data_IF_727427164331
#
_entry.id   IF_727427164331
#
_cell.length_a   1.000
_cell.length_b   1.000
_cell.length_c   1.000
_cell.angle_alpha   90.00
_cell.angle_beta   90.00
_cell.angle_gamma   90.00
#
_symmetry.space_group_name_H-M   'P 1'
#
loop_
_entity.id
_entity.type
_entity.pdbx_description
1 polymer ?
#
# COMPACT_ATOMS: atom_id res chain seq x y z
N UNK A 1 1.64 -22.57 1.13
CA UNK A 1 2.91 -23.48 1.83
C UNK A 1 3.53 -23.65 0.45
N UNK A 2 3.15 -24.74 -0.23
CA UNK A 2 3.86 -25.71 -1.12
C UNK A 2 4.51 -24.35 -2.04
N UNK A 3 3.57 -23.46 -2.14
CA UNK A 3 4.19 -22.50 -3.77
C UNK A 3 4.83 -21.61 -2.66
N UNK A 4 4.71 -21.41 -1.83
CA UNK A 4 5.13 -19.69 -0.60
C UNK A 4 6.38 -19.69 -1.29
N UNK A 5 7.72 -20.21 -0.81
CA UNK A 5 9.17 -20.10 -1.36
C UNK A 5 9.74 -19.78 -2.60
N UNK A 6 8.82 -20.66 -3.53
CA UNK A 6 8.97 -20.41 -5.05
C UNK A 6 9.02 -18.92 -5.30
N UNK A 7 6.95 -18.46 -4.54
CA UNK A 7 6.65 -17.04 -5.00
C UNK A 7 7.37 -15.82 -4.45
N UNK A 8 8.07 -16.29 -3.20
CA UNK A 8 8.99 -15.66 -2.45
C UNK A 8 10.19 -15.14 -3.08
N UNK A 9 10.22 -15.86 -3.65
CA UNK A 9 12.00 -16.29 -4.77
C UNK A 9 11.24 -15.30 -5.73
N UNK A 10 10.35 -15.27 -6.30
CA UNK A 10 10.23 -14.74 -7.67
C UNK A 10 9.92 -13.49 -7.56
N UNK A 11 9.20 -12.41 -6.33
CA UNK A 11 8.89 -11.79 -5.76
C UNK A 11 10.10 -10.84 -5.42
N UNK A 12 11.21 -11.34 -5.19
CA UNK A 12 12.28 -10.76 -4.99
C UNK A 12 13.53 -10.89 -5.59
N UNK A 13 13.37 -11.07 -6.47
CA UNK A 13 14.02 -11.22 -8.07
C UNK A 13 13.25 -10.34 -8.94
N UNK A 14 11.89 -10.29 -9.13
CA UNK A 14 11.39 -8.87 -9.58
C UNK A 14 11.86 -7.75 -9.18
N UNK A 15 11.66 -7.68 -7.99
CA UNK A 15 11.79 -6.14 -7.37
C UNK A 15 13.72 -6.10 -7.07
N UNK A 16 14.49 -6.71 -6.83
CA UNK A 16 15.26 -7.04 -7.23
C UNK A 16 16.51 -6.64 -8.56
N UNK A 17 15.56 -6.47 -9.70
CA UNK A 17 15.95 -6.45 -10.96
C UNK A 17 15.30 -5.08 -11.47
N UNK A 18 14.97 -4.53 -10.75
CA UNK A 18 14.04 -3.30 -10.77
C UNK A 18 14.80 -2.04 -10.74
N UNK A 19 15.02 -0.84 -11.44
CA UNK A 19 16.46 -0.24 -11.17
C UNK A 19 15.41 1.00 -10.49
N UNK A 20 14.53 1.05 -10.31
CA UNK A 20 13.27 1.96 -9.60
C UNK A 20 13.11 1.82 -8.36
N UNK A 21 12.70 0.39 -8.15
CA UNK A 21 12.32 -0.02 -6.77
C UNK A 21 13.62 -0.02 -5.88
N UNK A 22 14.74 -0.69 -6.60
CA UNK A 22 16.30 -0.53 -6.03
C UNK A 22 16.67 1.25 -5.93
N UNK A 23 16.37 1.75 -6.49
CA UNK A 23 16.83 3.42 -6.19
C UNK A 23 15.79 4.11 -4.56
N UNK A 24 14.51 3.48 -4.58
CA UNK A 24 13.50 3.45 -3.72
C UNK A 24 13.99 2.47 -1.72
N UNK A 25 14.82 1.70 -2.59
CA UNK A 25 15.55 0.91 -1.40
C UNK A 25 13.88 -0.04 -0.93
N UNK A 26 12.84 -0.15 -1.93
CA UNK A 26 11.88 -0.71 -1.40
C UNK A 26 11.85 -2.33 -1.66
N UNK A 27 11.85 -3.02 -0.61
CA UNK A 27 11.98 -4.41 -0.51
C UNK A 27 11.09 -5.21 0.06
N UNK A 28 11.07 -6.78 0.12
CA UNK A 28 10.32 -7.38 1.14
C UNK A 28 11.05 -8.15 2.01
N UNK A 29 10.22 -8.68 3.17
CA UNK A 29 10.74 -9.99 3.42
C UNK A 29 10.04 -11.33 3.45
N UNK A 30 11.25 -12.09 2.64
CA UNK A 30 10.96 -13.06 2.32
C UNK A 30 10.34 -14.20 2.97
N UNK A 31 9.46 -15.14 2.79
CA UNK A 31 8.83 -16.36 3.24
C UNK A 31 10.09 -17.60 2.53
N UNK A 32 10.84 -17.70 3.35
CA UNK A 32 12.59 -18.66 3.06
C UNK A 32 11.73 -19.76 3.53
N UNK A 33 11.19 -20.66 3.74
CA UNK A 33 10.77 -21.78 4.41
C UNK A 33 9.40 -21.80 4.69
N UNK A 34 8.72 -22.89 4.50
CA UNK A 34 7.33 -23.76 5.12
C UNK A 34 7.34 -25.25 5.38
N UNK A 35 6.89 -25.51 6.42
CA UNK A 35 6.32 -26.54 6.48
C UNK A 35 4.82 -26.99 6.30
N UNK A 36 3.92 -27.50 5.77
CA UNK A 36 2.68 -27.76 5.91
C UNK A 36 2.36 -29.22 6.00
N UNK A 37 1.52 -29.94 7.39
CA UNK A 37 0.91 -30.78 7.80
C UNK A 37 -0.70 -31.35 6.85
N UNK A 38 -0.52 -32.13 6.34
CA UNK A 38 -1.87 -32.77 5.40
C UNK A 38 -2.60 -33.85 6.01
N UNK A 39 -3.59 -33.72 6.60
CA UNK A 39 -4.33 -34.52 7.56
C UNK A 39 -4.98 -35.45 6.71
N UNK A 40 -4.99 -37.19 7.05
CA UNK A 40 -5.47 -37.79 6.00
C UNK A 40 -7.21 -38.09 5.93
N UNK A 41 -7.92 -37.89 7.12
CA UNK A 41 -8.70 -37.87 7.35
C UNK A 41 -9.17 -36.51 7.07
N UNK A 42 -8.90 -35.44 7.06
CA UNK A 42 -9.33 -33.94 6.48
C UNK A 42 -9.28 -33.46 5.23
N UNK A 43 -8.04 -34.51 4.11
CA UNK A 43 -7.77 -33.86 3.27
C UNK A 43 -9.13 -34.39 2.18
N UNK A 44 -10.08 -35.18 2.56
CA UNK A 44 -11.10 -35.23 1.65
C UNK A 44 -11.70 -34.40 1.66
N UNK A 45 -12.29 -33.20 2.83
CA UNK A 45 -13.00 -32.29 3.13
C UNK A 45 -12.55 -31.01 2.17
N UNK A 46 -11.64 -31.41 1.41
CA UNK A 46 -11.12 -29.98 0.08
C UNK A 46 -9.63 -29.03 0.62
N UNK A 47 -9.16 -28.60 0.08
CA UNK A 47 -7.83 -27.77 0.31
C UNK A 47 -8.43 -26.34 0.88
N UNK A 48 -9.22 -25.81 0.66
CA UNK A 48 -9.88 -24.54 0.89
C UNK A 48 -10.60 -24.52 2.16
N UNK A 49 -10.89 -25.61 2.95
CA UNK A 49 -11.56 -26.30 3.95
C UNK A 49 -10.84 -26.19 5.61
N UNK A 50 -11.19 -25.11 6.38
CA UNK A 50 -10.10 -24.84 7.95
C UNK A 50 -9.68 -25.99 7.89
N UNK A 51 -10.10 -27.09 8.67
CA UNK A 51 -9.32 -28.23 8.73
C UNK A 51 -8.46 -28.78 8.31
N UNK A 52 -8.09 -28.23 7.21
CA UNK A 52 -6.74 -28.51 6.34
C UNK A 52 -5.92 -27.50 6.23
N UNK A 53 -6.06 -26.21 7.27
CA UNK A 53 -5.26 -24.71 7.42
C UNK A 53 -4.79 -24.76 8.87
N UNK A 54 -5.15 -25.96 9.54
CA UNK A 54 -4.92 -26.25 11.02
C UNK A 54 -3.38 -26.45 11.23
N UNK A 55 -2.78 -26.95 10.78
CA UNK A 55 -1.21 -27.16 11.15
C UNK A 55 -0.04 -26.95 9.87
N UNK A 56 0.11 -26.08 9.50
CA UNK A 56 1.50 -25.19 8.99
C UNK A 56 2.60 -24.33 9.64
N UNK A 57 3.64 -23.89 9.55
CA UNK A 57 4.33 -23.50 9.68
C UNK A 57 5.23 -22.44 8.67
N UNK A 58 5.39 -20.97 8.48
CA UNK A 58 6.19 -20.56 7.79
C UNK A 58 7.55 -19.67 8.38
N UNK A 59 8.20 -19.50 8.24
CA UNK A 59 9.65 -18.41 8.31
C UNK A 59 9.82 -17.36 7.30
N UNK A 60 9.86 -16.38 7.77
CA UNK A 60 9.80 -15.28 7.50
C UNK A 60 11.34 -14.54 7.74
N UNK A 61 12.00 -14.02 6.74
CA UNK A 61 13.19 -12.98 7.03
C UNK A 61 13.25 -11.94 8.11
N UNK A 62 14.27 -11.65 9.00
CA UNK A 62 13.79 -10.51 10.00
C UNK A 62 14.15 -9.17 9.41
N UNK A 63 13.98 -8.04 9.56
CA UNK A 63 14.01 -7.27 9.12
C UNK A 63 15.23 -6.15 9.38
N UNK A 64 15.36 -6.60 10.64
CA UNK A 64 17.10 -6.72 11.35
C UNK A 64 17.93 -6.58 10.71
N UNK A 65 17.58 -7.75 9.74
CA UNK A 65 18.87 -8.18 8.96
C UNK A 65 19.21 -7.18 7.55
N UNK A 66 17.83 -6.54 7.35
CA UNK A 66 17.78 -5.38 6.52
C UNK A 66 18.04 -4.30 6.92
N UNK A 67 18.66 -3.50 8.21
CA UNK A 67 18.94 -2.21 8.65
C UNK A 67 20.68 -2.14 8.31
N UNK A 68 20.76 -0.80 8.20
CA UNK A 68 22.18 -0.80 8.61
C UNK A 68 22.09 0.22 10.11
N UNK A 69 23.99 0.73 10.40
CA UNK A 69 23.57 1.42 11.92
C UNK A 69 23.28 2.35 12.42
N UNK A 70 22.07 2.64 13.43
CA UNK A 70 21.74 4.01 13.83
C UNK A 70 20.80 4.40 13.12
N UNK A 71 19.87 2.59 12.43
CA UNK A 71 18.47 2.88 11.90
C UNK A 71 17.56 2.39 12.24
N UNK A 72 16.19 2.03 12.21
CA UNK A 72 15.31 2.35 13.14
C UNK A 72 14.22 1.87 12.32
N UNK A 73 13.55 0.33 13.67
CA UNK A 73 11.91 -0.30 12.75
C UNK A 73 11.14 0.29 13.03
N UNK A 74 9.86 0.79 11.97
CA UNK A 74 7.91 0.93 13.16
C UNK A 74 7.29 0.45 12.15
N UNK A 75 6.33 -0.19 12.60
CA UNK A 75 5.45 -0.62 11.75
C UNK A 75 4.77 0.59 11.60
N UNK A 76 3.94 0.65 10.33
CA UNK A 76 3.15 1.62 9.63
C UNK A 76 1.92 2.18 10.21
N UNK A 77 1.51 1.00 10.60
CA UNK A 77 0.12 1.25 11.87
C UNK A 77 0.51 2.20 13.09
N UNK A 78 1.39 2.28 13.25
CA UNK A 78 1.92 3.25 14.71
C UNK A 78 1.67 4.90 13.71
N UNK A 79 2.41 5.22 12.42
CA UNK A 79 1.65 6.59 12.05
C UNK A 79 0.41 6.70 12.38
N UNK A 80 -0.70 5.72 12.95
CA UNK A 80 -1.82 6.58 13.06
C UNK A 80 -2.44 6.57 14.79
N UNK A 81 -1.12 5.99 15.23
CA UNK A 81 -1.27 5.50 17.06
C UNK A 81 -1.56 7.20 17.32
N UNK A 82 -2.25 7.28 18.70
CA UNK A 82 -2.59 7.93 19.38
C UNK A 82 -2.23 7.64 20.68
N UNK A 83 -1.57 8.39 21.73
CA UNK A 83 -1.58 7.87 23.02
C UNK A 83 -2.91 7.95 24.16
N UNK A 84 -2.31 7.59 25.25
CA UNK A 84 -3.61 7.96 26.03
C UNK A 84 -4.04 9.13 26.46
N UNK A 85 -3.81 10.02 25.73
CA UNK A 85 -3.59 11.89 25.97
C UNK A 85 -3.64 12.22 24.81
N UNK A 86 -3.95 11.18 23.63
CA UNK A 86 -4.90 11.98 22.38
C UNK A 86 -3.39 12.25 21.52
N UNK A 87 -2.42 12.16 21.99
CA UNK A 87 -1.33 12.93 21.63
C UNK A 87 -0.76 11.63 20.08
N UNK A 88 -0.71 12.15 19.04
CA UNK A 88 -0.22 11.67 17.59
C UNK A 88 1.26 11.27 17.31
N UNK A 89 1.92 10.41 17.11
CA UNK A 89 3.19 9.75 17.13
C UNK A 89 3.73 10.63 16.09
N UNK A 90 2.73 10.60 15.19
CA UNK A 90 3.04 11.23 13.43
C UNK A 90 3.98 12.59 13.97
N UNK A 91 3.11 13.51 14.83
CA UNK A 91 3.50 14.67 15.13
C UNK A 91 4.85 14.65 15.86
N UNK A 92 4.99 13.90 16.80
CA UNK A 92 6.47 13.50 17.41
C UNK A 92 7.43 13.21 16.70
N UNK A 93 7.12 12.65 15.81
CA UNK A 93 8.28 11.84 14.63
C UNK A 93 8.73 13.23 13.83
N UNK A 94 7.56 14.02 13.35
CA UNK A 94 7.71 15.01 12.85
C UNK A 94 8.23 16.16 12.89
N UNK A 95 8.00 16.20 14.15
CA UNK A 95 8.89 17.11 15.44
C UNK A 95 10.38 17.16 15.54
N UNK A 96 11.08 15.34 15.82
CA UNK A 96 11.94 15.16 16.30
C UNK A 96 12.88 15.00 14.89
N UNK A 97 12.47 15.06 13.55
CA UNK A 97 13.32 14.98 12.69
C UNK A 97 13.49 16.32 12.20
N UNK A 98 13.07 17.60 12.66
CA UNK A 98 13.24 18.57 12.10
C UNK A 98 12.83 19.38 10.66
N UNK A 99 12.05 19.11 10.28
CA UNK A 99 11.81 18.79 8.38
C UNK A 99 10.14 19.51 8.93
N UNK A 100 9.91 20.52 8.01
CA UNK A 100 8.81 20.73 7.29
C UNK A 100 7.67 19.51 8.00
N UNK A 101 6.26 19.97 7.72
CA UNK A 101 5.20 18.79 7.52
C UNK A 101 5.58 17.78 6.33
N UNK A 102 5.67 18.88 5.15
CA UNK A 102 5.48 18.45 3.55
C UNK A 102 6.38 17.91 3.65
N UNK A 103 7.52 18.43 3.66
CA UNK A 103 9.33 17.37 3.08
C UNK A 103 8.60 16.04 4.33
N UNK A 104 8.16 16.18 5.43
CA UNK A 104 8.56 15.01 5.88
C UNK A 104 7.37 13.91 5.57
N UNK A 105 6.18 14.59 4.57
CA UNK A 105 4.99 13.80 3.97
C UNK A 105 5.38 13.09 3.09
N UNK A 106 6.47 14.23 2.07
CA UNK A 106 7.20 13.77 0.86
C UNK A 106 7.81 12.91 0.70
N UNK A 107 8.63 12.68 2.09
CA UNK A 107 10.00 11.27 2.21
C UNK A 107 9.25 9.91 2.74
N UNK A 108 7.90 10.37 3.39
CA UNK A 108 6.95 9.11 3.29
C UNK A 108 6.26 8.27 2.30
N UNK A 109 5.97 9.57 1.32
CA UNK A 109 5.28 9.01 -0.13
C UNK A 109 6.27 8.43 -1.00
N UNK A 110 7.16 9.10 -0.85
CA UNK A 110 8.23 8.40 -1.69
C UNK A 110 8.60 6.80 -1.38
N UNK A 111 8.77 6.59 0.30
CA UNK A 111 9.27 5.53 0.73
C UNK A 111 7.81 4.37 0.69
N UNK A 112 6.54 4.96 0.64
CA UNK A 112 5.69 3.96 0.41
C UNK A 112 4.93 4.17 -1.19
N UNK A 113 4.31 5.42 -1.17
CA UNK A 113 3.32 5.21 -2.10
C UNK A 113 4.01 5.01 -3.64
N UNK A 114 5.40 5.53 -3.67
CA UNK A 114 5.68 5.28 -5.44
C UNK A 114 6.33 4.35 -5.73
N UNK A 115 6.74 3.03 -4.56
CA UNK A 115 7.33 1.64 -5.23
C UNK A 115 5.97 0.86 -5.46
N UNK A 116 4.76 1.38 -4.82
CA UNK A 116 3.69 0.71 -4.69
C UNK A 116 2.58 1.04 -6.27
N UNK A 117 3.04 2.32 -6.60
CA UNK A 117 2.68 2.61 -8.23
C UNK A 117 3.31 1.98 -8.84
N UNK A 118 4.46 2.26 -8.59
CA UNK A 118 5.54 1.41 -9.71
C UNK A 118 5.13 0.17 -9.96
N UNK A 119 4.88 -0.72 -9.11
CA UNK A 119 4.41 -1.92 -8.93
C UNK A 119 3.21 -2.02 -9.82
N UNK A 120 2.02 -1.52 -9.32
CA UNK A 120 0.77 -1.75 -10.80
C UNK A 120 0.95 -1.18 -11.74
N UNK A 121 2.20 0.04 -12.24
CA UNK A 121 1.90 0.43 -13.42
C UNK A 121 2.68 -0.35 -14.24
N UNK A 122 4.21 -0.53 -13.97
CA UNK A 122 4.97 -1.52 -14.62
C UNK A 122 5.00 -2.59 -14.78
N UNK A 123 3.92 -3.63 -13.62
CA UNK A 123 4.07 -5.03 -13.44
C UNK A 123 2.49 -5.57 -13.42
N UNK A 124 1.42 -4.35 -12.94
CA UNK A 124 0.48 -5.03 -12.87
C UNK A 124 0.51 -5.64 -11.39
N UNK A 125 1.27 -5.56 -10.29
CA UNK A 125 1.66 -6.22 -9.54
C UNK A 125 1.29 -4.94 -8.27
N UNK A 126 0.16 -5.86 -7.55
CA UNK A 126 -0.15 -5.19 -5.73
C UNK A 126 -0.19 -6.27 -4.90
N UNK A 127 -0.10 -5.50 -3.95
CA UNK A 127 -0.15 -5.88 -2.26
C UNK A 127 -1.06 -5.91 -1.63
N UNK A 128 -1.57 -6.00 -0.76
CA UNK A 128 -1.72 -5.79 0.63
C UNK A 128 -1.50 -4.51 1.46
N UNK A 129 -1.18 -3.45 1.26
CA UNK A 129 -0.31 -2.49 1.89
C UNK A 129 -0.73 -1.61 2.91
N UNK A 130 -1.40 -2.51 4.03
CA UNK A 130 -2.15 -1.92 5.29
C UNK A 130 -0.96 -1.57 5.75
N UNK A 131 -1.30 -1.04 7.28
CA UNK A 131 -0.47 -0.65 8.18
C UNK A 131 0.43 -1.35 9.09
N UNK A 132 -0.24 -2.65 8.83
CA UNK A 132 0.74 -4.14 9.89
C UNK A 132 1.58 -4.69 8.56
N UNK A 133 1.30 -4.51 7.61
CA UNK A 133 2.36 -5.14 6.55
C UNK A 133 3.33 -4.20 5.99
N UNK A 134 3.40 -3.03 6.06
CA UNK A 134 4.19 -2.32 6.02
C UNK A 134 5.04 -1.95 7.53
N UNK A 135 7.08 -2.46 7.34
CA UNK A 135 7.40 -1.98 8.03
C UNK A 135 8.39 -0.60 7.73
N UNK A 136 8.68 0.42 8.10
CA UNK A 136 9.33 1.21 7.85
C UNK A 136 10.82 1.44 8.36
N UNK A 137 11.85 1.53 7.69
CA UNK A 137 12.60 1.87 8.04
C UNK A 137 12.89 3.73 8.43
N UNK A 138 13.50 3.71 9.82
CA UNK A 138 13.63 5.20 9.85
C UNK A 138 15.09 5.30 10.34
N UNK A 139 15.47 6.68 9.67
CA UNK A 139 16.61 7.59 9.93
C UNK A 139 16.65 8.64 10.34
N UNK A 140 16.91 9.07 11.97
CA UNK A 140 17.04 10.43 12.29
C UNK A 140 14.97 10.91 12.36
N UNK A 141 14.44 10.16 12.49
CA UNK A 141 12.85 9.78 12.65
C UNK A 141 12.38 10.41 11.10
N UNK A 142 13.00 10.15 10.01
CA UNK A 142 12.31 10.39 8.95
C UNK A 142 12.73 8.43 8.52
N UNK A 143 11.28 8.29 7.65
CA UNK A 143 11.23 7.35 7.08
C UNK A 143 11.95 7.28 5.59
N UNK A 144 13.00 6.37 5.50
CA UNK A 144 14.22 6.42 4.39
C UNK A 144 13.81 5.39 3.73
N UNK A 145 13.04 4.27 3.31
CA UNK A 145 12.21 3.22 2.96
C UNK A 145 11.59 2.51 3.56
N UNK A 146 10.89 1.37 3.08
CA UNK A 146 9.66 0.48 3.40
C UNK A 146 10.02 -1.12 3.15
N UNK A 147 9.49 -1.84 4.04
CA UNK A 147 9.81 -3.31 3.70
C UNK A 147 8.20 -3.95 4.37
N UNK A 148 7.83 -4.55 3.01
CA UNK A 148 6.63 -5.48 2.66
C UNK A 148 6.58 -6.62 3.43
N UNK A 149 5.96 -6.90 4.27
CA UNK A 149 5.85 -8.74 4.52
C UNK A 149 4.36 -8.81 4.27
N UNK A 150 3.96 -10.17 4.65
CA UNK A 150 2.64 -11.20 4.16
C UNK A 150 2.56 -11.01 2.65
N UNK A 151 3.27 -11.47 1.83
CA UNK A 151 3.38 -11.41 0.36
C UNK A 151 2.90 -12.53 -0.28
N UNK A 152 3.11 -13.43 -0.25
CA UNK A 152 2.84 -14.87 -0.70
C UNK A 152 1.48 -15.13 -0.96
N UNK A 153 0.72 -14.99 0.46
CA UNK A 153 -1.02 -15.15 0.48
C UNK A 153 -1.78 -13.59 -0.47
N UNK A 154 -0.97 -12.78 -0.44
CA UNK A 154 -2.02 -11.42 -0.27
C UNK A 154 -1.28 -10.58 -1.63
N UNK A 155 -0.73 -10.79 -2.68
CA UNK A 155 -0.11 -10.75 -3.82
C UNK A 155 -0.59 -11.24 -4.94
N UNK A 156 -1.73 -10.00 -5.44
CA UNK A 156 -2.06 -10.33 -7.36
C UNK A 156 -1.28 -9.67 -8.22
N UNK A 157 -1.36 -10.32 -9.80
CA UNK A 157 -0.97 -9.88 -10.60
C UNK A 157 -2.07 -9.60 -11.70
N UNK A 158 -1.81 -8.46 -12.28
CA UNK A 158 -3.54 -8.41 -13.31
C UNK A 158 -2.84 -8.21 -14.93
N UNK A 159 -1.28 -7.81 -14.81
CA UNK A 159 -0.81 -8.22 -16.07
C UNK A 159 -0.57 -9.55 -16.58
N UNK A 160 -1.54 -9.81 -17.99
CA UNK A 160 -1.11 -11.10 -18.30
C UNK A 160 -0.38 -11.20 -19.42
N UNK A 161 0.80 -10.44 -19.63
CA UNK A 161 1.95 -10.27 -20.07
C UNK A 161 2.94 -11.00 -19.15
N UNK A 162 2.95 -11.04 -17.68
CA UNK A 162 3.77 -11.26 -16.95
C UNK A 162 4.32 -12.62 -17.22
N UNK A 163 5.81 -13.12 -17.20
CA UNK A 163 6.24 -14.59 -17.07
C UNK A 163 6.14 -14.76 -15.35
N UNK A 164 4.80 -15.85 -15.56
CA UNK A 164 4.72 -16.25 -13.81
C UNK A 164 5.16 -17.29 -14.03
N UNK A 165 6.06 -17.79 -12.94
CA UNK A 165 6.76 -19.41 -12.54
C UNK A 165 5.31 -20.41 -12.08
N UNK A 166 5.23 -21.45 -12.40
CA UNK A 166 4.26 -22.20 -12.13
C UNK A 166 3.86 -22.37 -11.03
N UNK A 167 4.44 -21.79 -10.15
CA UNK A 167 4.12 -22.03 -8.46
C UNK A 167 3.62 -20.54 -8.44
N UNK A 168 3.67 -19.50 -8.62
CA UNK A 168 3.26 -18.29 -9.25
C UNK A 168 1.78 -17.70 -9.66
N UNK A 169 1.15 -18.79 -10.40
CA UNK A 169 0.57 -18.69 -11.90
C UNK A 169 -0.61 -18.40 -11.14
N UNK A 170 -0.76 -18.87 -9.53
CA UNK A 170 -2.05 -18.44 -9.12
C UNK A 170 -2.70 -17.25 -8.52
N UNK A 171 -1.42 -16.53 -8.85
CA UNK A 171 -1.17 -14.91 -8.03
C UNK A 171 -2.34 -13.91 -9.21
N UNK A 172 -2.51 -14.89 -10.84
CA UNK A 172 -2.79 -14.14 -11.96
C UNK A 172 -4.35 -14.04 -11.47
N UNK A 173 -5.02 -12.74 -11.23
CA UNK A 173 -6.69 -12.52 -11.70
C UNK A 173 -6.66 -11.44 -12.57
N UNK A 174 -7.65 -11.92 -13.24
CA UNK A 174 -8.46 -11.74 -14.41
C UNK A 174 -9.29 -10.31 -14.16
N UNK A 175 -9.72 -9.14 -13.99
CA UNK A 175 -10.78 -8.10 -13.48
C UNK A 175 -10.76 -7.04 -13.93
N UNK A 176 -11.62 -6.23 -14.23
CA UNK A 176 -11.51 -4.92 -14.95
C UNK A 176 -10.92 -3.85 -14.38
N UNK A 177 -10.62 -2.93 -15.61
CA UNK A 177 -9.69 -1.76 -15.28
C UNK A 177 -10.28 -1.33 -13.62
N UNK A 178 -11.48 -0.94 -13.51
CA UNK A 178 -11.51 -0.27 -12.20
C UNK A 178 -11.67 -1.11 -10.80
N UNK A 179 -12.05 -2.14 -10.92
CA UNK A 179 -11.35 -3.10 -9.49
C UNK A 179 -10.17 -2.76 -9.47
N UNK A 180 -8.94 -3.16 -10.63
CA UNK A 180 -7.97 -2.96 -10.32
C UNK A 180 -7.49 -1.78 -9.79
N UNK A 181 -7.47 -0.52 -10.04
CA UNK A 181 -7.43 1.09 -9.53
C UNK A 181 -8.18 0.76 -8.30
N UNK A 182 -8.78 -0.61 -7.50
CA UNK A 182 -9.48 0.18 -6.40
C UNK A 182 -8.41 -0.74 -5.16
N UNK A 183 -7.41 -1.19 -5.54
CA UNK A 183 -6.39 -1.58 -4.74
C UNK A 183 -5.41 -0.62 -4.42
N UNK A 184 -5.60 0.73 -4.91
CA UNK A 184 -4.80 2.00 -4.56
C UNK A 184 -5.84 2.94 -3.87
N UNK A 185 -6.65 2.81 -4.29
CA UNK A 185 -8.15 3.34 -4.04
C UNK A 185 -8.71 3.13 -2.48
N UNK A 186 -8.93 1.83 -2.42
CA UNK A 186 -9.00 1.57 -1.03
C UNK A 186 -8.20 1.11 0.02
N UNK A 187 -7.44 0.54 -0.95
CA UNK A 187 -6.40 -0.01 0.86
C UNK A 187 -5.08 1.17 0.94
N UNK A 188 -4.73 2.02 0.06
CA UNK A 188 -4.01 2.84 0.09
C UNK A 188 -4.68 4.17 0.50
N UNK A 189 -6.11 4.71 -0.81
CA UNK A 189 -6.63 6.14 0.05
C UNK A 189 -7.31 6.14 1.21
N UNK A 190 -8.61 5.09 0.95
CA UNK A 190 -9.27 4.98 1.65
C UNK A 190 -9.14 4.36 3.22
N UNK A 191 -8.49 3.20 3.29
CA UNK A 191 -8.20 2.54 4.62
C UNK A 191 -6.79 2.53 5.44
N UNK A 192 -5.87 3.84 4.54
CA UNK A 192 -4.92 4.16 5.08
C UNK A 192 -5.08 5.95 5.00
N UNK A 193 -4.65 6.42 3.97
CA UNK A 193 -4.57 8.01 3.88
C UNK A 193 -5.46 8.79 4.54
N UNK A 194 -6.96 8.22 4.41
CA UNK A 194 -7.96 8.96 4.85
C UNK A 194 -7.74 8.92 6.02
N UNK A 195 -7.08 8.14 6.83
CA UNK A 195 -6.73 7.98 8.75
C UNK A 195 -5.60 8.87 9.19
N UNK A 196 -4.76 8.72 7.95
CA UNK A 196 -3.55 9.33 8.44
C UNK A 196 -3.28 10.81 7.95
N UNK A 197 -4.27 11.44 7.00
CA UNK A 197 -4.47 12.63 6.32
C UNK A 197 -5.43 13.62 6.85
N UNK A 198 -6.19 12.88 8.08
CA UNK A 198 -7.18 13.11 8.85
C UNK A 198 -6.04 13.79 10.44
N UNK A 199 -5.10 12.54 10.55
CA UNK A 199 -4.08 13.26 11.57
C UNK A 199 -3.69 14.55 11.45
N UNK A 200 -3.38 15.60 10.16
CA UNK A 200 -2.51 16.43 10.14
C UNK A 200 -3.13 17.69 10.58
N UNK A 201 -4.73 17.76 10.44
CA UNK A 201 -5.44 18.97 11.28
C UNK A 201 -5.85 18.48 12.68
N UNK A 202 -5.92 17.46 12.77
CA UNK A 202 -6.45 16.65 14.38
C UNK A 202 -5.50 17.07 15.57
N UNK A 203 -3.52 16.90 14.90
CA UNK A 203 -2.36 17.19 15.26
C UNK A 203 -1.74 18.64 15.23
N UNK A 204 -2.70 19.72 14.73
CA UNK A 204 -1.98 20.78 14.50
C UNK A 204 -0.39 20.84 13.46
N UNK A 205 -0.93 20.04 12.76
CA UNK A 205 0.47 19.62 11.21
C UNK A 205 -0.28 20.60 10.60
N UNK A 206 -1.09 21.61 10.18
CA UNK A 206 -1.86 21.92 8.92
C UNK A 206 -3.23 21.63 8.25
N UNK A 207 -3.76 21.74 7.49
CA UNK A 207 -5.10 21.62 6.61
C UNK A 207 -4.60 20.00 6.21
N UNK A 208 -5.62 19.73 5.99
CA UNK A 208 -5.67 18.21 5.42
C UNK A 208 -5.50 17.67 3.76
N UNK A 209 -5.36 19.24 3.29
CA UNK A 209 -5.01 19.66 1.85
C UNK A 209 -3.87 19.89 1.87
N UNK A 210 -3.17 20.08 2.94
CA UNK A 210 -1.65 19.63 3.00
C UNK A 210 -1.20 18.19 2.68
N UNK A 211 -1.60 17.25 3.12
CA UNK A 211 -1.45 15.88 2.63
C UNK A 211 -1.94 15.23 1.41
N UNK A 212 -2.91 15.81 0.72
CA UNK A 212 -3.78 15.48 -0.16
C UNK A 212 -2.77 16.13 -1.54
N UNK A 213 -2.00 17.43 -1.62
CA UNK A 213 -1.35 18.06 -2.26
C UNK A 213 0.14 16.96 -2.27
N UNK A 214 0.45 16.90 -1.50
CA UNK A 214 1.86 16.22 -1.50
C UNK A 214 1.82 14.61 -1.69
N UNK A 215 0.38 14.21 -1.57
CA UNK A 215 0.33 12.37 -2.28
C UNK A 215 -0.19 13.17 -3.45
N UNK A 216 -0.89 14.03 -4.17
CA UNK A 216 -1.09 14.47 -5.70
C UNK A 216 0.55 15.30 -6.56
N UNK A 217 1.32 15.71 -5.43
CA UNK A 217 2.40 16.12 -6.30
C UNK A 217 3.49 15.07 -6.18
N UNK A 218 3.84 13.82 -5.36
CA UNK A 218 4.08 12.69 -5.11
C UNK A 218 3.99 11.59 -6.50
N UNK A 219 2.47 11.58 -7.12
CA UNK A 219 1.84 10.57 -7.88
C UNK A 219 2.23 11.71 -9.10
N UNK A 220 2.33 12.51 -9.77
CA UNK A 220 2.63 13.63 -10.83
C UNK A 220 4.24 13.43 -10.95
N UNK A 221 4.92 13.65 -9.88
CA UNK A 221 6.24 13.42 -10.20
C UNK A 221 6.96 12.08 -10.76
N UNK A 222 6.50 10.97 -9.91
CA UNK A 222 6.33 10.04 -10.42
C UNK A 222 6.15 9.86 -11.99
N UNK A 223 5.06 9.94 -12.44
CA UNK A 223 4.12 9.83 -13.79
C UNK A 223 5.20 10.53 -14.66
N UNK A 224 5.74 11.77 -14.53
CA UNK A 224 6.53 12.33 -15.22
C UNK A 224 8.23 11.64 -15.03
N UNK A 225 8.44 11.05 -14.50
CA UNK A 225 9.38 10.69 -14.46
C UNK A 225 9.44 9.00 -15.23
N UNK A 226 8.58 8.25 -15.61
CA UNK A 226 8.36 7.11 -16.04
C UNK A 226 7.24 7.42 -17.68
N UNK A 227 7.69 8.41 -18.34
CA UNK A 227 6.95 8.59 -19.72
C UNK A 227 6.48 7.66 -20.79
N UNK A 228 7.28 6.42 -20.21
CA UNK A 228 6.83 4.82 -21.08
C UNK A 228 5.90 4.50 -20.85
N UNK A 229 4.82 4.81 -19.55
CA UNK A 229 3.75 4.07 -18.78
C UNK A 229 2.73 4.81 -19.10
N UNK A 230 2.98 6.04 -19.73
CA UNK A 230 1.72 6.87 -20.38
C UNK A 230 0.62 6.69 -20.06
N UNK A 231 0.13 5.20 -21.18
CA UNK A 231 -0.66 4.75 -21.73
C UNK A 231 -1.36 4.14 -20.01
N UNK A 232 -0.61 3.65 -19.66
CA UNK A 232 -0.70 3.27 -18.62
C UNK A 232 -1.94 3.83 -17.48
N UNK A 233 -1.19 5.17 -17.31
CA UNK A 233 -1.78 6.00 -16.63
C UNK A 233 -2.95 6.71 -16.89
N UNK A 234 -2.70 6.70 -18.05
CA UNK A 234 -4.63 7.33 -19.47
C UNK A 234 -5.32 6.22 -19.01
N UNK A 235 -5.05 4.68 -19.08
CA UNK A 235 -5.93 3.64 -18.61
C UNK A 235 -6.47 3.63 -17.30
N UNK A 236 -6.11 3.86 -15.95
CA UNK A 236 -5.47 3.74 -15.19
C UNK A 236 -5.50 5.12 -14.41
N UNK A 237 -6.72 6.03 -14.38
CA UNK A 237 -6.26 7.21 -14.19
C UNK A 237 -6.40 7.65 -12.51
N UNK A 238 -5.61 7.58 -11.84
CA UNK A 238 -5.44 7.66 -10.42
C UNK A 238 -5.68 9.21 -10.18
N UNK A 239 -6.07 10.54 -10.86
CA UNK A 239 -7.06 11.73 -10.78
C UNK A 239 -8.63 11.58 -11.29
N UNK A 240 -8.96 10.33 -11.83
CA UNK A 240 -10.54 10.44 -11.72
C UNK A 240 -11.06 11.37 -10.64
N UNK A 241 -12.42 11.98 -10.79
CA UNK A 241 -12.97 12.68 -9.98
C UNK A 241 -13.87 12.04 -8.66
N UNK A 242 -14.05 10.48 -8.63
CA UNK A 242 -14.85 9.76 -8.00
C UNK A 242 -13.79 8.17 -7.96
N UNK A 243 -14.24 7.64 -6.92
CA UNK A 243 -13.77 5.92 -6.83
C UNK A 243 -15.06 5.28 -6.32
N UNK A 244 -15.08 3.98 -6.63
CA UNK A 244 -16.19 3.08 -5.71
C UNK A 244 -15.78 3.13 -4.17
N UNK A 245 -16.58 3.30 -3.18
CA UNK A 245 -16.58 3.39 -1.56
C UNK A 245 -16.25 1.65 -1.32
N UNK A 246 -15.63 0.72 -1.04
CA UNK A 246 -15.52 -0.38 -1.05
C UNK A 246 -16.07 -0.36 0.63
N UNK A 247 -17.26 -0.89 1.50
CA UNK A 247 -17.26 -0.85 2.82
C UNK A 247 -17.07 -2.23 3.75
N UNK A 248 -15.45 -1.81 4.14
CA UNK A 248 -14.91 -3.34 4.71
C UNK A 248 -15.81 -3.97 5.94
N UNK A 249 -16.63 -2.91 6.65
CA UNK A 249 -17.27 -3.32 8.02
C UNK A 249 -18.48 -3.66 7.18
N UNK A 250 -19.15 -3.60 5.91
CA UNK A 250 -20.33 -4.55 5.68
C UNK A 250 -19.90 -5.79 5.29
N UNK A 251 -18.70 -5.88 4.76
CA UNK A 251 -18.09 -6.98 4.52
C UNK A 251 -17.99 -8.21 5.94
N UNK A 252 -17.77 -7.64 6.67
CA UNK A 252 -17.42 -8.35 8.00
C UNK A 252 -19.01 -8.72 8.75
N UNK A 253 -19.55 -7.65 8.76
CA UNK A 253 -21.20 -8.14 9.07
C UNK A 253 -22.10 -8.19 8.04
N UNK A 254 -21.77 -8.97 6.76
CA UNK A 254 -22.56 -9.81 6.11
C UNK A 254 -22.21 -11.30 6.13
N UNK A 255 -21.11 -11.61 6.54
CA UNK A 255 -20.43 -13.08 7.08
C UNK A 255 -19.31 -12.73 7.78
N UNK A 256 -19.73 -12.94 9.30
CA UNK A 256 -18.66 -13.06 10.44
C UNK A 256 -17.73 -13.88 10.86
N UNK A 257 -17.90 -14.78 9.99
CA UNK A 257 -17.20 -16.29 10.01
C UNK A 257 -16.30 -16.18 9.26
N UNK A 258 -16.45 -15.82 7.55
CA UNK A 258 -15.67 -15.77 6.63
C UNK A 258 -16.17 -14.45 4.93
N UNK A 259 -15.31 -13.55 5.79
CA UNK A 259 -15.45 -12.42 4.84
C UNK A 259 -15.18 -12.06 3.70
N UNK A 260 -14.33 -13.13 2.80
CA UNK A 260 -14.61 -12.92 1.56
C UNK A 260 -15.01 -14.44 1.23
N UNK A 261 -15.07 -14.73 0.03
CA UNK A 261 -15.27 -15.96 -1.08
C UNK A 261 -13.74 -16.09 -1.29
N UNK A 262 -13.22 -17.15 -0.67
CA UNK A 262 -11.62 -16.87 -1.24
C UNK A 262 -11.79 -17.53 -2.78
N UNK A 263 -12.69 -17.70 -3.17
CA UNK A 263 -12.71 -18.47 -4.48
C UNK A 263 -13.19 -17.23 -5.73
N UNK A 264 -13.19 -16.15 -5.10
CA UNK A 264 -14.21 -15.22 -5.74
C UNK A 264 -13.82 -13.66 -4.68
N UNK A 265 -12.60 -13.06 -4.57
CA UNK A 265 -12.49 -12.24 -3.60
C UNK A 265 -12.87 -10.60 -3.75
N UNK A 266 -12.70 -10.67 -4.98
CA UNK A 266 -13.10 -9.12 -6.17
C UNK A 266 -14.89 -9.07 -6.18
N UNK A 267 -15.89 -10.23 -6.35
CA UNK A 267 -16.80 -10.31 -6.68
C UNK A 267 -17.69 -10.00 -4.95
N UNK A 268 -16.94 -10.46 -3.76
CA UNK A 268 -17.26 -10.38 -2.30
C UNK A 268 -17.36 -9.31 -1.68
N UNK A 269 -16.78 -8.23 -2.88
CA UNK A 269 -16.75 -6.76 -2.10
C UNK A 269 -17.95 -5.61 -2.17
N UNK A 270 -18.06 -4.91 -1.08
CA UNK A 270 -19.26 -4.40 -0.84
C UNK A 270 -18.96 -2.99 -1.03
N UNK A 271 -19.56 -2.46 -2.23
CA UNK A 271 -19.97 -0.79 -2.50
C UNK A 271 -21.30 -0.56 -1.76
N UNK A 272 -20.51 1.22 -1.49
CA UNK A 272 -21.84 1.89 -1.08
C UNK A 272 -21.73 3.31 -2.26
N UNK A 273 -22.07 3.45 -3.66
CA UNK A 273 -21.50 4.47 -4.18
C UNK A 273 -20.37 4.97 -4.35
N UNK A 274 -20.19 6.30 -4.19
CA UNK A 274 -18.96 6.87 -4.69
C UNK A 274 -17.93 7.58 -3.79
N UNK A 275 -16.95 7.77 -3.32
CA UNK A 275 -16.55 8.98 -2.94
C UNK A 275 -15.56 9.96 -4.09
N UNK A 276 -15.56 11.03 -3.36
CA UNK A 276 -14.60 12.04 -3.89
C UNK A 276 -13.18 11.72 -4.20
N UNK A 277 -12.62 12.32 -4.82
CA UNK A 277 -10.94 11.06 -5.45
C UNK A 277 -10.43 12.88 -4.76
N UNK A 278 -9.71 13.04 -3.16
CA UNK A 278 -8.92 14.06 -2.80
C UNK A 278 -8.31 14.73 -3.67
N UNK A 279 -7.27 14.25 -4.82
CA UNK A 279 -6.49 14.64 -5.51
C UNK A 279 -7.01 15.03 -7.04
N UNK A 280 -7.83 14.82 -7.42
CA UNK A 280 -8.41 14.78 -8.59
C UNK A 280 -8.49 16.54 -9.09
N UNK A 281 -8.37 17.24 -8.26
CA UNK A 281 -8.46 19.13 -8.21
C UNK A 281 -7.05 19.46 -8.87
N UNK A 282 -6.34 18.25 -8.33
CA UNK A 282 -4.80 18.48 -8.82
C UNK A 282 -3.86 18.02 -9.80
N UNK A 283 -5.20 17.27 -10.97
CA UNK A 283 -4.51 16.81 -12.30
C UNK A 283 -3.86 17.63 -12.99
N UNK A 284 -4.02 18.90 -13.41
CA UNK A 284 -3.12 20.00 -14.08
C UNK A 284 -2.51 20.72 -13.41
N UNK A 285 -2.30 21.36 -11.99
CA UNK A 285 -1.79 21.80 -11.22
C UNK A 285 0.15 21.34 -11.40
N UNK A 286 1.01 22.56 -12.10
CA UNK A 286 2.09 22.55 -11.69
C UNK A 286 2.74 23.56 -10.06
N UNK A 287 3.38 22.90 -9.81
CA UNK A 287 3.82 23.28 -8.22
C UNK A 287 3.76 24.87 -8.42
N UNK A 288 4.20 25.61 -9.00
CA UNK A 288 3.94 27.13 -9.16
C UNK A 288 2.41 27.76 -9.11
N UNK A 289 1.48 27.33 -9.39
CA UNK A 289 0.33 27.58 -9.46
C UNK A 289 -0.34 27.73 -8.37
N UNK A 290 0.07 27.07 -7.53
CA UNK A 290 -1.39 26.46 -5.82
C UNK A 290 -0.37 27.52 -4.67
N UNK A 291 0.83 28.45 -5.00
CA UNK A 291 0.90 28.94 -4.06
C UNK A 291 0.32 30.51 -4.24
N UNK A 292 -0.26 30.69 -4.98
CA UNK A 292 -0.73 31.96 -5.49
C UNK A 292 -2.12 32.15 -5.28
N UNK A 293 -3.55 31.42 -4.25
CA UNK A 293 -4.58 32.18 -3.65
C UNK A 293 -4.36 31.73 -2.38
N UNK A 294 -3.20 32.97 -1.77
CA UNK A 294 -3.73 33.63 -0.33
C UNK A 294 -4.55 34.98 -0.75
N UNK A 295 -6.39 34.68 -0.68
CA UNK A 295 -6.69 35.62 -0.86
C UNK A 295 -6.36 36.32 0.42
N UNK A 296 -5.88 37.66 0.42
CA UNK A 296 -6.15 38.48 0.76
C UNK A 296 -7.82 38.56 1.62
N UNK A 297 -7.77 38.67 2.61
CA UNK A 297 -9.01 39.34 3.44
C UNK A 297 -9.16 40.53 3.39
N UNK A 298 -10.28 41.48 3.05
CA UNK A 298 -10.23 42.97 3.25
C UNK A 298 -10.34 43.24 4.51
N UNK A 299 -9.38 44.20 4.81
CA UNK A 299 -9.41 44.61 6.61
C UNK A 299 -10.89 45.63 6.47
N UNK A 300 -11.24 44.89 7.81
CA UNK A 300 -12.78 45.26 8.27
C UNK A 300 -12.73 45.28 9.98
#
# INVERSE_FOLDING_TARGET
>A
MASTPPISEWITDLLGKDRYLQAREFDMLGEVATVGYRHPDFAALGRSHINNKMLAALWRESPLTKIAEGQTLMTMAALLHRDAEDQGLLQCLIKASGLTVEAWLRRYLEAYLTPLLHCFYQYGLVFMPHGENLILVFENYVPVRALMKDITEEVIVFDPKQELPEAAQRLFVETSDEQQLLYLFTDVFDCFFRFLGAQVPNQGLGNEEVFWKEVAEVVREYQAQHPELADAFTRWDLFQPTFLCCCLNRLQLSNTKQMLNLADPINSLKFAGTLGNPIAKYKGGTRDEVQGTRKELPDG
#
